data_IF_622917475480
#
_entry.id   IF_622917475480
#
_cell.length_a   1.000
_cell.length_b   1.000
_cell.length_c   1.000
_cell.angle_alpha   90.00
_cell.angle_beta   90.00
_cell.angle_gamma   90.00
#
_symmetry.space_group_name_H-M   'P 1'
#
loop_
_entity.id
_entity.type
_entity.pdbx_description
1 polymer ?
#
# COMPACT_ATOMS: atom_id res chain seq x y z
N UNK A 1 -16.37 14.29 13.94
CA UNK A 1 -14.99 13.77 13.40
C UNK A 1 -15.94 13.34 11.70
N UNK A 2 -14.95 13.36 10.84
CA UNK A 2 -15.04 13.28 9.52
C UNK A 2 -15.41 11.38 9.38
N UNK A 3 -16.62 11.19 8.39
CA UNK A 3 -17.12 9.80 8.69
C UNK A 3 -16.09 8.40 8.22
N UNK A 4 -15.69 9.33 7.27
CA UNK A 4 -14.26 8.48 6.56
C UNK A 4 -12.62 9.11 7.12
N UNK A 5 -11.91 8.39 8.01
CA UNK A 5 -10.60 8.27 8.07
C UNK A 5 -10.11 7.63 7.20
N UNK A 6 -9.38 8.24 6.28
CA UNK A 6 -8.33 7.65 4.73
C UNK A 6 -7.07 7.02 5.55
N UNK A 7 -6.73 7.10 6.91
CA UNK A 7 -5.84 6.80 7.78
C UNK A 7 -5.81 5.65 8.31
N UNK A 8 -7.16 5.56 8.94
CA UNK A 8 -7.12 4.24 9.44
C UNK A 8 -7.45 3.55 9.15
N UNK A 9 -8.47 3.64 7.66
CA UNK A 9 -8.51 2.29 6.64
C UNK A 9 -7.63 2.12 6.04
N UNK A 10 -6.44 2.77 5.59
CA UNK A 10 -5.37 2.46 4.86
C UNK A 10 -4.75 1.61 6.00
N UNK A 11 -4.18 2.38 7.13
CA UNK A 11 -3.74 1.52 8.00
C UNK A 11 -4.40 -0.01 8.49
N UNK A 12 -5.22 -0.56 8.54
CA UNK A 12 -6.23 -1.32 8.39
C UNK A 12 -5.76 -2.36 7.21
N UNK A 13 -5.72 -2.19 6.13
CA UNK A 13 -5.55 -2.78 4.80
C UNK A 13 -4.03 -3.19 5.23
N UNK A 14 -3.29 -2.14 5.78
CA UNK A 14 -1.82 -2.52 5.23
C UNK A 14 -1.31 -2.92 6.30
N UNK A 15 -2.22 -3.32 7.64
CA UNK A 15 -1.89 -3.89 8.79
C UNK A 15 -2.44 -5.93 8.21
N UNK A 16 -3.16 -6.04 7.69
CA UNK A 16 -4.10 -7.27 7.19
C UNK A 16 -2.78 -7.49 6.15
N UNK A 17 -2.31 -6.83 5.23
CA UNK A 17 -1.80 -6.90 4.25
C UNK A 17 0.06 -7.05 4.02
N UNK A 18 0.94 -7.88 4.76
CA UNK A 18 2.07 -7.35 5.10
C UNK A 18 2.87 -7.64 3.55
N UNK A 19 2.74 -7.90 2.77
CA UNK A 19 3.52 -7.29 1.05
C UNK A 19 2.27 -5.79 0.63
N UNK A 20 2.19 -5.67 0.81
CA UNK A 20 1.53 -4.08 0.60
C UNK A 20 2.01 -3.32 1.60
N UNK A 21 2.12 -3.74 2.43
CA UNK A 21 2.73 -2.95 3.64
C UNK A 21 3.92 -2.35 3.19
N UNK A 22 4.89 -3.71 2.90
CA UNK A 22 6.26 -3.20 2.72
C UNK A 22 6.46 -2.70 1.74
N UNK A 23 5.32 -2.75 0.49
CA UNK A 23 5.64 -2.36 -0.91
C UNK A 23 5.13 -0.35 -0.53
N UNK A 24 4.25 -0.51 0.37
CA UNK A 24 4.22 1.24 1.00
C UNK A 24 5.37 1.89 1.30
N UNK A 25 6.27 1.08 1.85
CA UNK A 25 7.56 1.41 2.53
C UNK A 25 8.95 1.51 1.12
N UNK A 26 8.80 0.93 0.46
CA UNK A 26 9.33 -0.09 -0.39
C UNK A 26 9.42 0.80 -1.86
N UNK A 27 8.35 1.02 -2.41
CA UNK A 27 7.98 1.22 -3.95
C UNK A 27 7.09 2.69 -3.97
N UNK A 28 8.00 3.72 -4.25
CA UNK A 28 7.45 5.01 -4.15
C UNK A 28 5.93 5.20 -5.41
N UNK A 29 6.00 4.60 -6.29
CA UNK A 29 4.76 4.41 -7.03
C UNK A 29 3.57 4.14 -5.73
N UNK A 30 3.78 3.17 -5.79
CA UNK A 30 2.85 2.10 -4.30
C UNK A 30 2.62 3.06 -3.69
N UNK A 31 3.54 3.89 -2.78
CA UNK A 31 3.28 4.75 -1.96
C UNK A 31 2.56 6.03 -2.32
N UNK A 32 2.55 6.48 -3.09
CA UNK A 32 2.13 7.47 -4.41
C UNK A 32 0.53 6.82 -4.17
N UNK A 33 0.10 5.92 -4.73
CA UNK A 33 -1.03 5.77 -4.63
C UNK A 33 -1.93 5.46 -3.58
N UNK A 34 -0.87 4.67 -2.12
CA UNK A 34 -1.59 5.20 -0.67
C UNK A 34 -1.86 6.18 -0.50
N UNK A 35 -1.10 7.13 -0.61
CA UNK A 35 -1.42 8.98 -0.44
C UNK A 35 -2.34 9.70 -1.44
N UNK A 36 -2.33 8.88 -2.21
CA UNK A 36 -3.90 9.71 -3.27
C UNK A 36 -5.18 9.04 -2.58
N UNK A 37 -4.88 7.66 -2.34
CA UNK A 37 -6.30 7.33 -1.74
C UNK A 37 -6.62 7.58 -0.30
N UNK A 38 -5.68 7.65 0.36
CA UNK A 38 -6.02 8.68 1.76
C UNK A 38 -6.52 9.76 1.51
N UNK A 39 -5.90 11.16 0.70
CA UNK A 39 -6.40 11.96 0.33
C UNK A 39 -8.06 12.05 0.03
N UNK A 40 -8.37 10.99 -1.30
CA UNK A 40 -9.70 10.71 -1.97
C UNK A 40 -10.73 10.35 -0.58
N UNK A 41 -10.50 9.44 0.02
CA UNK A 41 -11.40 8.92 1.77
C UNK A 41 -11.14 10.26 2.45
N UNK A 42 -10.30 10.95 2.78
CA UNK A 42 -10.93 12.10 3.49
C UNK A 42 -11.34 12.98 3.21
N UNK A 43 -11.66 13.54 1.83
CA UNK A 43 -12.60 13.76 0.66
C UNK A 43 -13.99 13.46 0.66
N UNK A 44 -14.10 12.19 0.76
CA UNK A 44 -15.37 11.56 0.44
C UNK A 44 -15.77 11.61 1.96
N UNK A 45 -14.93 11.68 2.99
CA UNK A 45 -15.87 11.72 4.31
C UNK A 45 -16.37 12.81 4.93
N UNK A 46 -15.60 13.89 4.42
CA UNK A 46 -15.93 15.20 4.09
C UNK A 46 -17.18 15.57 3.47
N UNK A 47 -17.18 15.63 2.25
CA UNK A 47 -18.11 15.13 0.96
C UNK A 47 -19.73 14.75 2.00
N UNK A 48 -19.66 13.19 2.40
CA UNK A 48 -20.60 12.70 2.97
C UNK A 48 -20.69 13.38 4.10
N UNK A 49 -20.16 14.12 5.10
CA UNK A 49 -20.82 15.05 6.25
C UNK A 49 -21.48 16.01 5.42
N UNK A 50 -20.99 16.90 4.62
CA UNK A 50 -21.22 17.96 3.96
C UNK A 50 -22.96 17.76 4.06
N UNK A 51 -23.16 16.45 3.10
CA UNK A 51 -24.71 15.93 2.65
C UNK A 51 -25.37 15.21 3.59
N UNK A 52 -24.66 15.65 4.97
CA UNK A 52 -25.97 14.69 6.56
C UNK A 52 -26.22 13.62 6.37
N UNK A 53 -24.77 12.84 5.68
CA UNK A 53 -25.10 11.28 5.88
C UNK A 53 -24.11 11.14 6.99
N UNK A 54 -24.96 10.17 7.86
CA UNK A 54 -24.58 10.23 9.22
C UNK A 54 -23.92 8.90 9.68
N UNK A 55 -24.44 7.68 8.93
CA UNK A 55 -24.30 6.36 8.89
C UNK A 55 -22.84 6.14 8.86
N UNK A 56 -22.05 5.58 10.33
CA UNK A 56 -21.10 5.60 9.93
C UNK A 56 -20.66 3.77 9.59
N UNK A 57 -21.57 3.42 9.83
CA UNK A 57 -21.23 1.40 9.48
C UNK A 57 -21.16 1.52 7.70
N UNK A 58 -22.01 2.34 7.07
CA UNK A 58 -22.26 2.39 5.78
C UNK A 58 -20.61 2.89 5.03
N UNK A 59 -20.40 4.27 5.82
CA UNK A 59 -19.21 4.78 5.76
C UNK A 59 -17.97 3.57 6.35
N UNK A 60 -17.89 2.95 6.77
CA UNK A 60 -16.97 2.71 7.41
C UNK A 60 -16.85 0.75 6.05
N UNK A 61 -18.40 -0.13 5.65
CA UNK A 61 -18.27 -0.76 4.49
C UNK A 61 -17.46 0.26 3.08
N UNK A 62 -17.97 0.90 2.50
CA UNK A 62 -17.63 1.58 2.02
C UNK A 62 -16.14 1.99 1.45
N UNK A 63 -15.59 2.95 2.71
CA UNK A 63 -13.96 2.92 2.71
C UNK A 63 -12.91 1.47 2.59
N UNK A 64 -13.53 0.75 3.81
CA UNK A 64 -13.06 -0.87 3.32
C UNK A 64 -12.73 -1.37 2.07
N UNK A 65 -13.71 -1.10 1.69
CA UNK A 65 -14.30 -1.89 0.08
C UNK A 65 -13.07 -0.94 -0.96
N UNK A 66 -13.12 0.51 -0.85
CA UNK A 66 -12.57 1.35 -1.88
C UNK A 66 -11.09 1.02 -1.48
N UNK A 67 -10.40 0.77 0.13
CA UNK A 67 -8.78 0.38 0.16
C UNK A 67 -8.57 -0.78 -0.39
N UNK A 68 -9.33 -1.98 -0.74
CA UNK A 68 -9.68 -2.83 -0.92
C UNK A 68 -9.41 -2.78 -2.54
N UNK A 69 -10.56 -2.46 -3.28
CA UNK A 69 -10.70 -2.28 -4.42
C UNK A 69 -9.70 -1.63 -5.22
N UNK A 70 -9.27 -0.46 -5.03
CA UNK A 70 -7.75 0.56 -5.58
C UNK A 70 -6.56 0.05 -5.01
N UNK A 71 -6.02 -0.56 -3.92
CA UNK A 71 -4.75 -1.86 -3.34
C UNK A 71 -4.81 -3.10 -3.97
N UNK A 72 -5.62 -3.81 -3.74
CA UNK A 72 -6.03 -5.16 -4.06
C UNK A 72 -6.06 -5.33 -5.37
N UNK A 73 -6.14 -4.78 -6.31
CA UNK A 73 -5.98 -4.73 -7.88
C UNK A 73 -4.64 -5.76 -8.04
N UNK A 74 -5.04 -6.90 -8.09
CA UNK A 74 -4.11 -7.69 -8.90
C UNK A 74 -2.93 -7.05 -10.02
N UNK A 75 -3.88 -6.18 -10.36
CA UNK A 75 -2.40 -5.44 -11.51
C UNK A 75 -1.79 -4.96 -10.63
N UNK A 76 -1.71 -4.09 -9.32
CA UNK A 76 -0.30 -3.08 -8.79
C UNK A 76 0.36 -4.56 -8.52
N UNK A 77 -0.04 -5.51 -7.89
CA UNK A 77 0.62 -6.57 -7.45
C UNK A 77 1.16 -7.49 -8.22
N UNK A 78 0.64 -7.66 -9.82
CA UNK A 78 1.23 -8.48 -11.09
C UNK A 78 2.06 -7.91 -11.07
N UNK A 79 2.50 -6.25 -11.57
CA UNK A 79 3.23 -5.12 -12.26
C UNK A 79 4.54 -4.97 -10.43
N UNK A 80 4.11 -5.43 -9.70
CA UNK A 80 5.32 -6.19 -8.64
C UNK A 80 5.72 -7.29 -8.89
N UNK A 81 5.24 -8.38 -9.14
CA UNK A 81 5.74 -9.43 -9.56
C UNK A 81 6.15 -9.76 -10.47
N UNK A 82 6.26 -9.06 -11.61
CA UNK A 82 6.87 -8.91 -12.86
C UNK A 82 8.10 -7.75 -12.43
N UNK A 83 7.73 -7.39 -11.44
CA UNK A 83 9.32 -5.97 -11.21
C UNK A 83 10.23 -6.97 -10.76
N UNK A 84 10.03 -7.47 -9.35
CA UNK A 84 10.85 -8.66 -8.63
C UNK A 84 11.21 -9.53 -9.53
N UNK A 85 10.49 -10.30 -10.53
CA UNK A 85 11.18 -11.10 -11.18
C UNK A 85 11.99 -10.65 -12.35
N UNK A 86 11.80 -9.53 -12.93
CA UNK A 86 12.70 -8.76 -13.60
C UNK A 86 13.89 -8.32 -12.99
N UNK A 87 13.91 -8.11 -12.15
CA UNK A 87 14.87 -7.80 -10.54
C UNK A 87 15.97 -8.62 -10.39
N UNK A 88 15.74 -10.06 -10.52
CA UNK A 88 15.81 -11.24 -10.49
C UNK A 88 16.61 -12.33 -11.03
N UNK A 89 16.11 -11.46 -12.84
CA UNK A 89 16.35 -12.51 -13.35
C UNK A 89 18.38 -11.06 -13.86
N UNK A 90 18.33 -9.58 -13.95
CA UNK A 90 18.97 -9.06 -13.73
C UNK A 90 19.98 -9.63 -12.62
N UNK A 91 19.94 -10.00 -11.27
CA UNK A 91 20.72 -10.28 -10.47
C UNK A 91 21.59 -11.57 -10.80
N UNK A 92 20.63 -12.53 -11.72
CA UNK A 92 21.39 -14.04 -12.05
C UNK A 92 21.81 -13.73 -13.62
N UNK A 93 21.66 -12.82 -13.95
CA UNK A 93 22.80 -12.38 -15.11
C UNK A 93 23.78 -10.98 -15.35
N UNK A 94 24.30 -11.00 -13.35
CA UNK A 94 25.45 -10.20 -12.51
C UNK A 94 25.15 -8.96 -13.22
N UNK A 95 24.24 -7.93 -13.65
CA UNK A 95 23.62 -6.92 -14.42
C UNK A 95 23.88 -5.96 -12.76
N UNK A 96 22.98 -6.39 -11.61
CA UNK A 96 22.75 -5.45 -10.57
C UNK A 96 23.74 -6.50 -9.21
N UNK A 97 24.16 -5.77 -8.67
CA UNK A 97 24.57 -6.35 -7.13
C UNK A 97 23.57 -5.40 -6.19
N UNK A 98 22.91 -6.37 -5.45
CA UNK A 98 22.36 -6.04 -4.39
C UNK A 98 23.30 -6.00 -3.41
N UNK A 99 22.81 -4.84 -2.57
CA UNK A 99 23.99 -4.88 -1.16
C UNK A 99 23.70 -6.26 -0.09
N UNK A 100 25.27 -6.99 -0.06
CA UNK A 100 24.73 -8.11 0.91
C UNK A 100 24.70 -7.46 2.29
N UNK A 101 23.39 -7.86 3.01
CA UNK A 101 23.05 -7.25 4.30
C UNK A 101 24.63 -7.34 5.46
N UNK A 102 24.97 -6.57 5.80
CA UNK A 102 26.40 -6.84 6.47
C UNK A 102 26.39 -7.70 7.55
N UNK A 103 24.91 -7.94 7.97
CA UNK A 103 25.04 -9.22 8.99
C UNK A 103 25.10 -10.87 8.52
N UNK A 104 25.73 -11.21 7.14
CA UNK A 104 25.78 -12.01 6.45
C UNK A 104 27.11 -12.27 5.94
N UNK A 105 28.11 -11.10 6.40
CA UNK A 105 29.42 -10.77 6.14
C UNK A 105 30.30 -11.82 7.65
N UNK A 106 30.35 -12.60 7.91
CA UNK A 106 30.73 -13.36 8.60
C UNK A 106 32.21 -12.62 9.53
N UNK A 107 31.90 -12.04 10.62
CA UNK A 107 33.10 -11.62 11.05
C UNK A 107 34.46 -12.55 11.12
N UNK A 108 35.59 -11.94 10.63
CA UNK A 108 36.95 -12.91 10.67
C UNK A 108 37.45 -12.40 11.85
N UNK A 109 37.33 -14.24 12.27
CA UNK A 109 37.93 -14.55 13.75
C UNK A 109 39.82 -14.24 13.44
#
# INVERSE_FOLDING_TARGET
MPLLDGEQFLRAHLDANPDAHHAALHDPEYAASVHHLQTTLDRLGHALAAEGITDEDQARRIGARLATDLLGTDESNARMESRARLVRDLYDKGVVHMPVPVDLLGRPS
#
